data_IF_169449041087
#
_entry.id   IF_169449041087
#
_cell.length_a   1.000
_cell.length_b   1.000
_cell.length_c   1.000
_cell.angle_alpha   90.00
_cell.angle_beta   90.00
_cell.angle_gamma   90.00
#
_symmetry.space_group_name_H-M   'P 1'
#
loop_
_entity.id
_entity.type
_entity.pdbx_description
1 polymer ?
#
# COMPACT_ATOMS: atom_id res chain seq x y z
N UNK A 1 -2.07 28.74 -60.69
CA UNK A 1 -0.38 28.57 -60.28
C UNK A 1 -0.26 28.02 -59.28
N UNK A 2 0.60 26.33 -59.55
CA UNK A 2 1.30 25.68 -58.45
C UNK A 2 2.72 26.34 -58.13
N UNK A 3 2.53 26.71 -57.02
CA UNK A 3 3.86 27.42 -56.45
C UNK A 3 4.54 26.10 -56.43
N UNK A 4 5.73 25.87 -57.22
CA UNK A 4 6.98 24.96 -56.48
C UNK A 4 7.48 25.46 -55.34
N UNK A 5 7.33 24.51 -53.85
CA UNK A 5 8.05 25.15 -53.15
C UNK A 5 9.93 24.70 -53.73
N UNK A 6 10.57 25.50 -52.98
CA UNK A 6 11.76 24.94 -52.95
C UNK A 6 12.55 24.26 -52.50
N UNK A 7 13.13 23.22 -53.33
CA UNK A 7 13.62 21.96 -52.97
C UNK A 7 14.42 21.88 -51.53
N UNK A 8 15.12 22.89 -50.91
CA UNK A 8 15.70 23.24 -50.02
C UNK A 8 14.73 23.28 -48.68
N UNK A 9 14.00 24.09 -48.88
CA UNK A 9 13.01 23.95 -47.61
C UNK A 9 11.68 22.84 -47.31
N UNK A 10 11.88 22.03 -48.27
CA UNK A 10 11.05 20.88 -48.99
C UNK A 10 12.25 19.99 -47.29
N UNK A 11 13.65 19.59 -47.72
CA UNK A 11 14.88 19.19 -47.18
C UNK A 11 14.56 19.36 -45.50
N UNK A 12 14.67 20.98 -45.51
CA UNK A 12 14.74 21.45 -43.42
C UNK A 12 13.47 21.49 -43.28
N UNK A 13 12.10 20.95 -43.74
CA UNK A 13 10.99 20.32 -43.08
C UNK A 13 11.11 18.85 -42.68
N UNK A 14 11.76 17.96 -43.65
CA UNK A 14 11.71 17.15 -43.46
C UNK A 14 13.01 16.21 -42.19
N UNK A 15 14.28 17.25 -42.42
CA UNK A 15 15.12 17.25 -40.96
C UNK A 15 14.62 17.59 -39.42
N UNK A 16 13.87 18.73 -39.99
CA UNK A 16 13.16 18.90 -38.46
C UNK A 16 11.69 18.21 -38.24
N UNK A 17 11.12 17.46 -38.89
CA UNK A 17 10.37 16.65 -38.53
C UNK A 17 11.29 15.24 -37.92
N UNK A 18 11.97 14.88 -38.82
CA UNK A 18 12.92 13.21 -38.12
C UNK A 18 13.33 14.04 -36.61
N UNK A 19 13.76 15.16 -36.63
CA UNK A 19 13.97 15.54 -34.92
C UNK A 19 13.27 15.51 -33.93
N UNK A 20 11.87 16.75 -34.31
CA UNK A 20 10.79 15.85 -33.38
C UNK A 20 10.57 14.43 -33.21
N UNK A 21 10.79 13.75 -34.20
CA UNK A 21 10.19 12.00 -34.18
C UNK A 21 11.34 11.53 -33.10
N UNK A 22 12.60 11.74 -33.15
CA UNK A 22 13.93 11.52 -32.42
C UNK A 22 13.14 11.92 -31.06
N UNK A 23 12.92 13.14 -30.83
CA UNK A 23 12.74 13.74 -29.33
C UNK A 23 11.59 13.12 -28.56
N UNK A 24 11.00 12.44 -29.34
CA UNK A 24 9.38 11.81 -28.86
C UNK A 24 9.94 10.86 -28.48
N UNK A 25 10.85 10.09 -29.40
CA UNK A 25 11.12 8.63 -29.09
C UNK A 25 11.67 8.90 -27.99
N UNK A 26 12.95 9.44 -27.52
CA UNK A 26 14.05 9.33 -26.62
C UNK A 26 13.11 9.81 -25.30
N UNK A 27 11.69 10.50 -25.47
CA UNK A 27 10.96 11.16 -24.25
C UNK A 27 10.37 9.70 -23.95
N UNK A 28 9.72 9.05 -24.63
CA UNK A 28 9.14 7.74 -24.82
C UNK A 28 9.71 7.07 -23.54
N UNK A 29 11.33 6.68 -24.19
CA UNK A 29 11.92 5.91 -23.57
C UNK A 29 12.65 5.94 -22.17
N UNK A 30 12.97 7.75 -21.86
CA UNK A 30 13.30 8.03 -20.75
C UNK A 30 11.84 8.24 -19.79
N UNK A 31 10.74 7.99 -20.17
CA UNK A 31 9.83 8.22 -19.40
C UNK A 31 9.37 6.62 -18.69
N UNK A 32 9.33 5.54 -19.93
CA UNK A 32 9.46 4.20 -20.04
C UNK A 32 10.36 3.33 -18.84
N UNK A 33 11.66 4.08 -18.81
CA UNK A 33 13.11 3.55 -18.24
C UNK A 33 12.39 4.16 -16.79
N UNK A 34 12.10 5.12 -16.42
CA UNK A 34 12.07 6.01 -15.15
C UNK A 34 10.64 4.65 -14.18
N UNK A 35 9.74 4.73 -15.03
CA UNK A 35 8.48 3.75 -14.40
C UNK A 35 8.66 2.40 -14.19
N UNK A 36 9.41 1.69 -15.50
CA UNK A 36 10.67 0.59 -14.65
C UNK A 36 11.52 0.43 -13.68
N UNK A 37 12.06 1.95 -13.51
CA UNK A 37 13.13 1.97 -12.24
C UNK A 37 11.88 1.93 -11.18
N UNK A 38 11.44 2.90 -10.76
CA UNK A 38 10.22 2.70 -9.80
C UNK A 38 9.90 1.79 -9.28
N UNK A 39 9.02 0.54 -10.42
CA UNK A 39 8.50 -0.63 -10.39
C UNK A 39 9.71 -1.68 -9.74
N UNK A 40 10.99 -1.57 -10.09
CA UNK A 40 11.54 -2.40 -9.53
C UNK A 40 12.30 -2.15 -8.16
N UNK A 41 12.66 -0.86 -7.76
CA UNK A 41 12.29 -0.48 -6.25
C UNK A 41 11.52 -0.40 -5.56
N UNK A 42 10.17 -0.91 -6.03
CA UNK A 42 9.42 -1.59 -5.55
C UNK A 42 9.02 -2.99 -5.08
N UNK A 43 9.08 -3.69 -5.79
CA UNK A 43 9.53 -5.19 -5.94
C UNK A 43 10.90 -5.46 -4.94
N UNK A 44 11.77 -5.17 -5.04
CA UNK A 44 12.84 -5.52 -4.16
C UNK A 44 12.39 -5.01 -2.72
N UNK A 45 11.82 -4.25 -2.19
CA UNK A 45 10.91 -3.76 -1.11
C UNK A 45 10.13 -4.76 -0.55
N UNK A 46 8.82 -5.26 -1.31
CA UNK A 46 8.01 -6.29 -1.04
C UNK A 46 8.35 -7.32 -0.52
N UNK A 47 9.82 -7.98 -0.49
CA UNK A 47 10.13 -9.08 -0.38
C UNK A 47 10.66 -9.16 1.15
N UNK A 48 11.22 -7.51 1.28
CA UNK A 48 11.40 -7.58 2.74
C UNK A 48 10.19 -7.35 3.40
N UNK A 49 9.80 -6.46 2.91
CA UNK A 49 8.08 -6.05 4.18
C UNK A 49 7.19 -7.67 4.20
N UNK A 50 6.87 -8.55 3.52
CA UNK A 50 6.67 -9.79 3.43
C UNK A 50 6.94 -10.88 4.51
N UNK A 51 8.31 -11.04 4.12
CA UNK A 51 9.38 -11.02 5.48
C UNK A 51 9.45 -10.58 6.83
N UNK A 52 9.25 -8.96 6.85
CA UNK A 52 9.25 -9.04 7.99
C UNK A 52 7.64 -8.80 8.91
N UNK A 53 6.38 -9.39 8.08
CA UNK A 53 5.27 -9.10 8.65
C UNK A 53 5.26 -10.94 8.86
N UNK A 54 5.97 -11.71 8.16
CA UNK A 54 5.96 -13.42 8.28
C UNK A 54 6.85 -13.60 9.40
N UNK A 55 7.82 -12.87 10.30
CA UNK A 55 8.69 -12.75 11.09
C UNK A 55 8.03 -12.32 12.40
N UNK A 56 7.29 -11.15 12.60
CA UNK A 56 6.12 -10.50 13.29
C UNK A 56 5.29 -11.54 13.87
N UNK A 57 4.25 -12.37 13.21
CA UNK A 57 3.10 -13.41 12.80
C UNK A 57 3.99 -14.58 14.08
N UNK A 58 5.11 -14.85 13.39
CA UNK A 58 6.01 -15.93 14.42
C UNK A 58 5.98 -16.04 15.44
N UNK A 59 6.71 -14.70 15.79
CA UNK A 59 6.62 -14.12 17.21
C UNK A 59 5.89 -13.64 17.86
N UNK A 60 4.30 -13.27 17.38
CA UNK A 60 2.97 -13.38 17.96
C UNK A 60 2.62 -14.98 18.68
N UNK A 61 2.87 -15.68 17.52
CA UNK A 61 2.45 -17.07 17.51
C UNK A 61 3.18 -17.45 18.89
N UNK A 62 4.61 -17.43 18.88
CA UNK A 62 5.27 -18.00 19.76
C UNK A 62 4.72 -17.33 21.49
N UNK A 63 5.02 -15.89 21.39
CA UNK A 63 4.57 -15.32 22.83
C UNK A 63 3.44 -15.59 23.17
N UNK A 64 1.96 -16.35 22.25
CA UNK A 64 1.11 -16.55 22.76
C UNK A 64 1.24 -17.91 23.20
N UNK A 65 1.99 -19.10 22.58
CA UNK A 65 2.10 -20.49 22.96
C UNK A 65 2.47 -20.40 24.77
N UNK A 66 1.69 -21.71 25.28
CA UNK A 66 1.91 -21.64 26.76
C UNK A 66 3.42 -22.42 27.13
N UNK A 67 4.00 -21.91 27.31
CA UNK A 67 5.28 -22.39 28.26
C UNK A 67 5.00 -23.60 28.54
N UNK A 68 5.42 -24.63 27.96
CA UNK A 68 5.50 -25.83 28.75
C UNK A 68 6.66 -25.88 29.27
N UNK A 69 6.64 -25.86 30.36
CA UNK A 69 7.83 -26.50 31.23
C UNK A 69 8.20 -27.71 31.35
N UNK A 70 8.81 -27.94 30.64
CA UNK A 70 9.35 -29.65 30.78
C UNK A 70 10.36 -29.71 32.45
N UNK A 71 9.57 -30.24 33.20
CA UNK A 71 9.75 -30.45 34.69
C UNK A 71 11.27 -31.79 34.20
N UNK A 72 12.22 -31.58 34.88
CA UNK A 72 12.81 -32.86 35.21
C UNK A 72 12.58 -33.39 36.17
N UNK A 73 12.43 -35.21 35.63
CA UNK A 73 12.17 -36.12 36.79
C UNK A 73 12.93 -36.29 37.63
N UNK A 74 12.66 -36.03 38.99
CA UNK A 74 14.05 -36.16 39.80
C UNK A 74 12.85 -37.20 40.89
N UNK A 75 12.76 -38.24 41.26
CA UNK A 75 12.50 -39.21 42.32
C UNK A 75 12.00 -38.87 43.63
N UNK A 76 11.14 -39.30 44.56
CA UNK A 76 10.24 -39.32 45.61
C UNK A 76 11.47 -39.68 47.08
N UNK A 77 10.92 -39.35 48.30
CA UNK A 77 9.68 -40.27 48.92
C UNK A 77 9.36 -39.36 49.97
N UNK A 78 8.23 -39.92 50.15
CA UNK A 78 6.92 -39.73 51.48
C UNK A 78 7.13 -38.67 52.64
N UNK A 79 6.35 -38.21 53.32
CA UNK A 79 5.55 -38.35 54.14
C UNK A 79 4.46 -36.93 54.31
N UNK A 80 3.45 -37.83 54.23
CA UNK A 80 1.84 -37.48 55.08
C UNK A 80 2.32 -36.06 56.06
N UNK A 81 0.41 -35.85 56.42
CA UNK A 81 -0.28 -35.13 57.22
C UNK A 81 -1.03 -33.73 56.45
N UNK A 82 -2.40 -33.91 56.35
CA UNK A 82 -3.41 -33.58 56.85
C UNK A 82 -3.55 -32.00 56.85
N UNK A 83 -4.94 -31.01 56.34
CA UNK A 83 -5.58 -30.80 56.47
C UNK A 83 -6.06 -29.11 55.63
N UNK A 84 -7.36 -28.92 55.00
CA UNK A 84 -7.85 -27.82 54.81
C UNK A 84 -7.76 -26.52 54.81
N UNK A 85 -8.40 -26.47 53.67
CA UNK A 85 -9.59 -25.32 53.59
C UNK A 85 -9.62 -24.46 51.96
N UNK A 86 -10.64 -24.69 51.48
CA UNK A 86 -11.62 -24.06 50.52
C UNK A 86 -10.87 -23.01 50.11
N UNK A 87 -10.42 -22.28 48.87
CA UNK A 87 -10.51 -21.01 48.81
C UNK A 87 -10.51 -20.94 46.83
N UNK A 88 -11.92 -20.89 46.30
CA UNK A 88 -11.87 -20.50 45.20
C UNK A 88 -11.73 -19.70 44.60
N UNK A 89 -10.35 -19.25 44.14
CA UNK A 89 -9.84 -18.58 43.39
C UNK A 89 -10.08 -18.75 41.74
N UNK A 90 -11.71 -17.59 41.48
CA UNK A 90 -12.06 -17.35 40.24
C UNK A 90 -10.96 -16.58 39.48
N UNK A 91 -10.02 -17.00 38.97
CA UNK A 91 -9.06 -15.53 37.98
C UNK A 91 -10.52 -15.45 36.76
N UNK A 92 -10.91 -14.40 37.24
CA UNK A 92 -11.77 -13.67 35.32
C UNK A 92 -10.01 -13.49 35.11
N UNK A 93 -9.66 -13.69 33.77
CA UNK A 93 -8.81 -12.96 32.88
C UNK A 93 -9.73 -11.88 32.36
N UNK A 94 -9.34 -10.87 33.21
CA UNK A 94 -9.68 -9.39 32.81
C UNK A 94 -8.84 -9.25 31.36
N UNK A 95 -9.07 -9.18 30.12
CA UNK A 95 -8.37 -9.09 28.90
C UNK A 95 -8.69 -6.86 29.08
N UNK A 96 -7.38 -6.80 29.50
CA UNK A 96 -7.15 -5.54 29.86
C UNK A 96 -7.63 -4.65 27.80
N UNK A 97 -8.29 -3.52 27.91
CA UNK A 97 -8.44 -3.04 26.85
C UNK A 97 -7.43 -2.55 25.79
N UNK A 98 -7.00 -3.21 24.86
CA UNK A 98 -6.11 -2.71 24.45
C UNK A 98 -5.74 -0.70 24.08
N UNK A 99 -5.28 -0.43 24.32
CA UNK A 99 -5.04 1.37 24.41
C UNK A 99 -5.25 1.39 23.00
N UNK A 100 -6.38 2.41 22.78
CA UNK A 100 -6.60 2.82 21.39
C UNK A 100 -5.58 3.14 20.53
N UNK A 101 -5.34 2.84 19.35
CA UNK A 101 -4.32 2.90 18.12
C UNK A 101 -4.44 3.77 17.58
N UNK A 102 -3.44 5.17 17.66
CA UNK A 102 -2.77 6.16 17.67
C UNK A 102 -2.27 6.30 16.41
N UNK A 103 -1.42 5.30 16.03
CA UNK A 103 -0.41 5.03 15.00
C UNK A 103 -0.36 3.69 14.14
N UNK A 104 -0.36 3.48 12.78
CA UNK A 104 -0.27 2.36 11.98
C UNK A 104 1.08 1.88 12.76
N UNK A 105 1.47 0.38 12.61
CA UNK A 105 2.56 -0.21 12.84
C UNK A 105 3.56 0.48 11.69
N UNK A 106 4.79 0.92 11.90
CA UNK A 106 5.76 0.93 10.30
C UNK A 106 7.20 0.29 10.97
N UNK A 107 7.25 -0.04 9.51
CA UNK A 107 8.83 -1.00 9.35
C UNK A 107 9.53 0.14 8.53
N UNK A 108 11.05 0.11 8.71
CA UNK A 108 12.34 0.88 7.89
C UNK A 108 12.64 0.08 6.81
N UNK A 109 12.44 -0.28 5.70
CA UNK A 109 13.54 -1.00 4.74
C UNK A 109 14.24 -0.02 3.86
N UNK A 110 15.09 0.00 3.65
CA UNK A 110 16.05 0.79 2.99
C UNK A 110 15.65 2.33 3.13
N UNK A 111 15.96 2.78 4.78
CA UNK A 111 16.38 4.31 4.78
C UNK A 111 14.74 4.84 4.76
N UNK A 112 13.11 3.77 4.59
CA UNK A 112 12.06 4.63 4.52
C UNK A 112 11.12 4.22 4.91
N UNK A 113 10.32 4.37 5.82
CA UNK A 113 9.22 4.09 6.68
C UNK A 113 7.75 3.41 5.62
N UNK A 114 7.26 2.34 5.55
CA UNK A 114 6.42 1.57 5.48
C UNK A 114 5.12 1.19 6.19
N UNK A 115 3.91 1.31 6.06
CA UNK A 115 2.73 0.72 6.79
C UNK A 115 2.23 -0.20 6.52
N UNK A 116 2.61 -1.05 4.96
CA UNK A 116 1.92 -2.14 4.85
C UNK A 116 1.91 -2.25 3.25
N UNK A 117 1.40 -3.10 2.48
CA UNK A 117 1.03 -3.35 1.27
C UNK A 117 -0.35 -3.40 0.48
N UNK A 118 -0.38 -2.60 -0.58
CA UNK A 118 -1.73 -2.72 -1.54
C UNK A 118 -1.61 -3.63 -2.86
N UNK A 119 -2.87 -4.66 -3.14
CA UNK A 119 -2.58 -5.40 -3.74
C UNK A 119 -3.89 -5.04 -4.94
N UNK A 120 -4.26 -4.89 -5.91
CA UNK A 120 -5.15 -4.88 -6.82
C UNK A 120 -5.09 -5.55 -7.81
N UNK A 121 -5.70 -7.04 -7.92
CA UNK A 121 -5.49 -8.39 -8.62
C UNK A 121 -6.01 -7.70 -9.92
N UNK A 122 -7.50 -6.96 -10.20
CA UNK A 122 -7.77 -6.45 -11.32
C UNK A 122 -7.01 -5.63 -12.25
N UNK A 123 -5.82 -5.25 -11.97
CA UNK A 123 -5.27 -4.59 -12.45
C UNK A 123 -3.60 -5.21 -12.49
N UNK A 124 -3.66 -6.53 -11.94
CA UNK A 124 -2.33 -6.83 -11.67
C UNK A 124 -1.32 -6.14 -10.61
N UNK A 125 -1.73 -5.38 -9.85
CA UNK A 125 -1.10 -4.45 -9.16
C UNK A 125 -0.43 -5.19 -7.64
N UNK A 126 0.85 -5.32 -7.06
CA UNK A 126 1.36 -4.95 -5.95
C UNK A 126 1.99 -3.75 -5.72
N UNK A 127 2.13 -3.49 -4.36
CA UNK A 127 3.18 -2.17 -4.39
C UNK A 127 2.80 -1.95 -2.53
N UNK A 128 3.87 -1.99 -2.14
CA UNK A 128 4.60 -1.45 -0.77
C UNK A 128 3.61 0.17 -0.82
N UNK A 129 3.44 0.41 0.87
CA UNK A 129 2.82 1.65 0.98
C UNK A 129 3.64 2.59 1.86
N UNK A 130 4.25 3.84 1.39
CA UNK A 130 5.22 4.44 2.98
C UNK A 130 4.31 4.87 3.44
N UNK A 131 4.64 5.64 4.84
CA UNK A 131 4.01 5.58 5.88
C UNK A 131 4.10 7.75 5.36
N UNK A 132 4.08 7.86 5.11
CA UNK A 132 4.08 10.08 4.61
C UNK A 132 4.63 9.88 3.42
N UNK A 133 3.73 10.89 2.70
CA UNK A 133 3.53 11.71 1.78
C UNK A 133 4.51 12.37 1.63
N UNK A 134 5.36 12.83 0.68
CA UNK A 134 6.04 13.72 -0.32
C UNK A 134 6.49 13.13 -2.02
N UNK A 135 6.59 14.30 -2.30
CA UNK A 135 6.91 14.45 -4.11
C UNK A 135 8.08 13.41 -4.63
N UNK A 136 9.16 13.14 -3.55
CA UNK A 136 10.62 12.11 -3.61
C UNK A 136 9.77 10.59 -3.78
N UNK A 137 9.03 10.54 -2.19
CA UNK A 137 8.63 9.34 -2.24
C UNK A 137 7.86 8.81 -2.91
N UNK A 138 6.67 9.54 -3.20
CA UNK A 138 5.70 8.97 -4.24
C UNK A 138 6.30 8.64 -5.79
N UNK A 139 8.09 8.88 -6.28
CA UNK A 139 8.47 8.43 -7.18
C UNK A 139 8.84 7.27 -7.00
N UNK A 140 9.22 6.57 -6.15
CA UNK A 140 9.41 5.24 -5.20
C UNK A 140 8.36 3.83 -5.06
N UNK A 141 7.15 4.91 -4.52
CA UNK A 141 6.16 3.92 -4.41
C UNK A 141 5.10 4.58 -4.14
N UNK A 142 3.85 3.96 -4.11
CA UNK A 142 2.37 4.85 -3.19
C UNK A 142 2.85 5.50 -1.99
N UNK A 143 2.22 6.45 -1.39
CA UNK A 143 2.34 6.88 0.33
C UNK A 143 1.17 6.80 0.86
N UNK A 144 0.90 6.63 2.14
CA UNK A 144 -0.05 7.48 2.87
C UNK A 144 -0.26 8.62 3.09
N UNK A 145 -1.33 9.60 2.57
CA UNK A 145 -1.85 10.84 2.24
C UNK A 145 -2.18 11.24 3.42
N UNK A 146 -3.71 10.69 3.92
CA UNK A 146 -4.29 10.65 5.30
C UNK A 146 -4.74 9.44 5.84
N UNK A 147 -5.53 9.39 6.68
CA UNK A 147 -6.02 8.34 7.54
C UNK A 147 -5.23 7.30 8.31
N UNK A 148 -6.06 6.03 8.59
CA UNK A 148 -5.44 5.14 8.59
C UNK A 148 -6.73 3.89 8.73
N UNK A 149 -6.28 2.63 8.64
CA UNK A 149 -7.06 1.54 8.12
C UNK A 149 -8.19 1.25 9.49
N UNK A 150 -7.92 1.46 10.88
CA UNK A 150 -9.00 1.52 12.05
C UNK A 150 -9.94 2.65 12.10
N UNK A 151 -9.83 3.62 11.33
CA UNK A 151 -10.24 5.23 11.40
C UNK A 151 -11.27 5.29 10.04
N UNK A 152 -10.94 3.96 9.59
CA UNK A 152 -12.07 3.94 8.13
C UNK A 152 -11.82 4.91 6.89
N UNK A 153 -11.08 5.87 6.98
CA UNK A 153 -10.86 7.01 5.71
C UNK A 153 -8.92 7.19 5.27
N UNK A 154 -8.48 5.60 5.47
CA UNK A 154 -7.16 5.59 4.76
C UNK A 154 -7.52 6.27 3.16
N UNK A 155 -6.42 7.23 3.17
CA UNK A 155 -6.03 7.87 1.45
C UNK A 155 -4.46 7.57 1.61
N UNK A 156 -4.71 6.39 -0.02
CA UNK A 156 -3.30 6.40 -0.87
C UNK A 156 -3.03 7.25 -1.67
N UNK A 157 -1.79 8.08 -2.24
CA UNK A 157 -1.69 8.53 -3.34
C UNK A 157 -0.56 7.94 -4.13
N UNK A 158 -0.37 7.52 -5.40
CA UNK A 158 0.22 7.24 -6.14
C UNK A 158 0.82 7.95 -7.03
N UNK A 159 1.95 7.66 -7.70
CA UNK A 159 2.45 8.03 -9.25
C UNK A 159 1.51 7.73 -10.29
N UNK A 160 1.13 8.97 -11.45
CA UNK A 160 1.09 7.87 -12.55
C UNK A 160 2.13 7.16 -13.49
N UNK A 161 2.30 6.26 -12.89
CA UNK A 161 3.66 5.62 -13.30
C UNK A 161 2.75 4.16 -14.02
N UNK A 162 3.29 3.61 -14.79
CA UNK A 162 2.63 2.64 -15.37
C UNK A 162 2.80 0.91 -14.28
N UNK A 163 3.78 1.66 -13.98
CA UNK A 163 4.30 0.33 -12.52
C UNK A 163 3.31 0.59 -11.24
N UNK A 164 2.77 1.67 -11.24
CA UNK A 164 2.03 2.64 -10.23
C UNK A 164 0.72 2.45 -10.30
N UNK A 165 0.24 3.71 -10.22
CA UNK A 165 -1.70 3.90 -10.40
C UNK A 165 -2.10 4.62 -11.50
N UNK A 166 -0.51 4.27 -12.62
CA UNK A 166 -1.59 4.63 -13.84
C UNK A 166 -2.88 4.13 -14.42
N UNK A 167 -3.23 2.88 -14.10
CA UNK A 167 -4.14 1.31 -14.04
C UNK A 167 -5.31 1.65 -13.50
N UNK A 168 -5.72 2.56 -12.21
CA UNK A 168 -6.66 2.86 -11.37
C UNK A 168 -7.91 3.44 -12.36
N UNK A 169 -7.54 3.79 -13.25
CA UNK A 169 -8.83 4.52 -14.29
C UNK A 169 -9.33 3.22 -15.18
N UNK A 170 -8.91 2.21 -14.59
CA UNK A 170 -9.54 0.57 -15.48
C UNK A 170 -10.27 0.41 -14.13
N UNK A 171 -10.71 0.60 -13.01
CA UNK A 171 -11.21 -0.12 -12.21
C UNK A 171 -12.64 -0.18 -12.18
N UNK A 172 -13.15 -1.10 -11.57
CA UNK A 172 -15.14 -0.66 -11.93
C UNK A 172 -15.14 -1.28 -10.45
N UNK A 173 -16.75 -0.81 -10.33
CA UNK A 173 -17.28 -1.00 -9.49
C UNK A 173 -17.50 -2.69 -8.98
N UNK A 174 -17.18 -3.23 -7.58
CA UNK A 174 -17.08 -4.68 -7.86
C UNK A 174 -15.56 -4.95 -7.66
N UNK A 175 -14.53 -4.65 -8.59
CA UNK A 175 -12.94 -5.07 -8.20
C UNK A 175 -12.44 -4.81 -6.53
N UNK A 176 -11.86 -5.92 -6.39
CA UNK A 176 -11.05 -6.54 -5.18
C UNK A 176 -10.05 -5.49 -5.06
N UNK A 177 -9.90 -4.75 -4.14
CA UNK A 177 -8.49 -4.31 -3.17
C UNK A 177 -7.90 -4.74 -1.87
N UNK A 178 -6.95 -4.80 -1.77
CA UNK A 178 -6.66 -6.01 -0.13
C UNK A 178 -5.32 -4.58 0.10
N UNK A 179 -5.87 -4.46 1.25
CA UNK A 179 -4.15 -3.78 2.24
C UNK A 179 -4.28 -4.95 3.34
N UNK A 180 -2.49 -5.30 3.23
CA UNK A 180 -1.97 -5.84 4.31
C UNK A 180 -1.42 -4.86 5.03
N UNK A 181 -1.63 -4.57 6.20
CA UNK A 181 -0.44 -3.51 6.95
C UNK A 181 0.51 -4.25 7.65
N UNK A 182 1.23 -4.07 8.48
CA UNK A 182 2.89 -4.57 9.03
C UNK A 182 2.67 -5.32 10.27
N UNK A 183 1.25 -5.06 10.53
CA UNK A 183 0.76 -5.99 11.59
C UNK A 183 0.28 -7.67 11.01
N UNK A 184 0.27 -7.72 9.95
CA UNK A 184 -0.28 -8.68 9.02
C UNK A 184 -2.04 -8.78 8.85
N UNK A 185 -2.36 -8.17 9.20
CA UNK A 185 -3.91 -7.95 9.06
C UNK A 185 -4.02 -7.57 7.66
N UNK A 186 -4.77 -8.36 7.30
CA UNK A 186 -5.44 -7.78 5.66
C UNK A 186 -7.03 -7.49 6.04
N UNK A 187 -7.19 -6.69 4.95
CA UNK A 187 -8.42 -5.64 4.89
C UNK A 187 -9.00 -5.50 3.54
N UNK A 188 -9.68 -6.55 3.17
CA UNK A 188 -10.24 -6.20 2.10
C UNK A 188 -11.65 -5.64 1.51
N UNK A 189 -11.43 -4.63 0.46
CA UNK A 189 -12.35 -3.67 0.17
C UNK A 189 -12.46 -4.37 -1.26
N UNK A 190 -13.97 -2.94 -1.61
CA UNK A 190 -14.42 -3.57 -2.76
C UNK A 190 -14.64 -2.14 -3.29
N UNK A 191 -14.35 -1.99 -4.72
CA UNK A 191 -14.08 -0.49 -5.46
C UNK A 191 -15.49 -0.12 -5.53
N UNK A 192 -16.29 0.88 -5.02
CA UNK A 192 -17.51 1.19 -4.90
C UNK A 192 -17.57 2.20 -5.99
N UNK A 193 -16.85 3.36 -6.67
CA UNK A 193 -17.10 3.98 -8.09
C UNK A 193 -15.36 4.55 -7.72
N UNK A 194 -15.36 5.65 -9.22
CA UNK A 194 -14.13 5.86 -10.11
C UNK A 194 -14.54 7.81 -10.92
N UNK A 195 -14.11 8.67 -10.08
CA UNK A 195 -13.93 9.58 -10.46
C UNK A 195 -12.86 10.36 -11.16
N UNK A 196 -13.15 11.25 -12.23
CA UNK A 196 -11.44 12.55 -12.06
C UNK A 196 -12.56 14.08 -11.60
N UNK A 197 -11.28 14.21 -10.51
CA UNK A 197 -11.47 15.31 -9.73
C UNK A 197 -10.50 16.17 -10.23
N UNK A 198 -10.79 17.35 -9.59
CA UNK A 198 -9.56 18.66 -9.45
C UNK A 198 -8.26 18.39 -8.70
N UNK A 199 -7.36 18.71 -8.56
CA UNK A 199 -6.34 18.53 -7.49
C UNK A 199 -6.90 19.23 -6.12
N UNK A 200 -7.50 20.47 -6.44
CA UNK A 200 -8.06 21.19 -5.40
C UNK A 200 -8.94 20.62 -4.36
N UNK A 201 -9.44 18.96 -4.89
CA UNK A 201 -10.60 18.86 -4.17
C UNK A 201 -10.15 17.72 -3.46
N UNK A 202 -9.38 18.18 -2.45
CA UNK A 202 -8.42 17.53 -0.94
C UNK A 202 -9.69 17.08 0.18
N UNK A 203 -10.89 18.00 0.20
CA UNK A 203 -12.04 17.89 1.46
C UNK A 203 -12.65 16.82 0.78
N UNK A 204 -12.68 16.30 -0.84
CA UNK A 204 -13.74 15.43 -0.71
C UNK A 204 -13.04 14.13 -0.99
N UNK A 205 -11.64 13.93 -1.00
CA UNK A 205 -11.18 12.63 -0.75
C UNK A 205 -10.78 12.69 0.58
N UNK A 206 -10.82 13.47 1.24
CA UNK A 206 -10.31 13.42 2.71
C UNK A 206 -11.40 12.75 3.60
N UNK A 207 -12.45 13.71 3.40
CA UNK A 207 -13.72 13.21 4.29
C UNK A 207 -14.67 12.91 2.84
N UNK A 208 -14.51 11.90 2.50
CA UNK A 208 -15.13 11.02 1.43
C UNK A 208 -16.24 10.22 2.14
N UNK A 209 -16.20 9.91 3.31
CA UNK A 209 -17.36 8.83 3.99
C UNK A 209 -16.94 7.28 3.47
N UNK A 210 -15.85 7.19 2.25
CA UNK A 210 -15.30 5.96 1.94
C UNK A 210 -14.17 5.12 2.84
N UNK A 211 -14.01 3.99 3.25
CA UNK A 211 -12.46 3.44 4.14
C UNK A 211 -11.65 3.51 3.30
N UNK A 212 -11.00 3.15 1.99
CA UNK A 212 -10.18 3.28 1.32
C UNK A 212 -10.63 4.58 0.24
N UNK A 213 -9.74 5.30 0.14
CA UNK A 213 -9.32 6.31 -1.28
C UNK A 213 -7.91 5.90 -1.79
N UNK A 214 -8.34 5.80 -3.26
CA UNK A 214 -6.85 5.48 -3.73
C UNK A 214 -6.80 6.60 -5.46
N UNK A 215 -5.45 7.41 -5.05
CA UNK A 215 -5.92 8.67 -6.42
C UNK A 215 -4.22 8.62 -7.09
N UNK A 216 -4.54 9.18 -7.83
CA UNK A 216 -3.27 9.59 -9.43
C UNK A 216 -3.36 10.47 -9.67
N UNK A 217 -2.41 11.26 -10.41
CA UNK A 217 -2.77 12.07 -11.35
C UNK A 217 -3.23 11.53 -12.66
N UNK A 218 -3.73 12.51 -12.91
CA UNK A 218 -4.06 12.00 -14.75
C UNK A 218 -3.06 12.54 -15.79
N UNK A 219 -3.07 11.81 -17.04
CA UNK A 219 -2.17 12.05 -17.85
C UNK A 219 -1.30 13.26 -18.14
N UNK A 220 -2.39 14.10 -17.98
CA UNK A 220 -1.99 15.74 -18.38
C UNK A 220 -1.47 16.39 -16.98
N UNK A 221 -1.80 15.91 -15.88
CA UNK A 221 -1.74 16.33 -14.69
C UNK A 221 -2.68 17.22 -13.85
N UNK A 222 -3.54 17.89 -15.04
CA UNK A 222 -4.83 18.89 -14.85
C UNK A 222 -5.56 18.26 -13.97
N UNK A 223 -5.67 16.87 -13.58
CA UNK A 223 -7.00 16.65 -12.76
C UNK A 223 -6.08 14.88 -11.80
N UNK A 224 -7.04 14.61 -10.65
CA UNK A 224 -6.74 13.15 -10.47
C UNK A 224 -7.89 12.56 -10.79
N UNK A 225 -7.12 11.12 -10.95
CA UNK A 225 -8.47 9.82 -10.98
C UNK A 225 -8.53 9.33 -9.47
N UNK A 226 -9.63 9.37 -9.28
CA UNK A 226 -9.77 9.15 -7.52
C UNK A 226 -11.13 7.45 -7.58
N UNK A 227 -10.40 7.06 -7.14
CA UNK A 227 -11.02 5.62 -6.70
C UNK A 227 -11.23 5.54 -5.47
N UNK A 228 -12.45 5.23 -5.33
CA UNK A 228 -13.33 5.31 -3.84
C UNK A 228 -13.93 3.34 -3.45
N UNK A 229 -13.26 3.02 -2.27
CA UNK A 229 -13.46 1.91 -1.37
C UNK A 229 -14.04 1.71 -0.79
N UNK A 230 -14.91 0.48 -0.49
CA UNK A 230 -15.57 0.47 1.02
C UNK A 230 -14.94 -0.99 0.97
N UNK A 231 -15.03 -1.22 2.80
CA UNK A 231 -14.33 -2.74 3.19
C UNK A 231 -15.65 -3.75 3.06
N UNK A 232 -15.23 -5.12 2.89
CA UNK A 232 -15.97 -5.92 2.50
C UNK A 232 -16.21 -6.76 3.84
N UNK A 233 -17.49 -6.80 3.89
CA UNK A 233 -17.75 -8.06 5.35
C UNK A 233 -16.45 -9.58 4.97
N UNK A 234 -15.91 -9.67 5.76
CA UNK A 234 -14.98 -11.21 6.12
C UNK A 234 -16.28 -12.38 5.70
N UNK A 235 -16.07 -12.92 4.23
CA UNK A 235 -16.92 -14.20 4.27
C UNK A 235 -16.51 -15.56 4.82
#
# INVERSE_FOLDING_TARGET
MKRKMPQKTGIVMIAAGAVLILAALLLLLYNNAVSERAGRESDAVMDGLRAAIAQREQRKTRETAPDVIAAPDTAAPEADVTSDTTAAVTTDAETEPAAPRTEMTVVAVNGHDYIGYIEIPAISLSLPVMAEWSDERLKITPCRHFGATWTDDLVIAGHNYRRHFASLKKLVPGDGVSFTDMDGNVIEYAVTKSETMLPTAVDAVQNSGHDLVLYTCTYSGDTRTVVFCDRTEPT
#
